data_IF_315759906394
#
_entry.id   IF_315759906394
#
_cell.length_a   1.000
_cell.length_b   1.000
_cell.length_c   1.000
_cell.angle_alpha   90.00
_cell.angle_beta   90.00
_cell.angle_gamma   90.00
#
_symmetry.space_group_name_H-M   'P 1'
#
loop_
_entity.id
_entity.type
_entity.pdbx_description
1 polymer ?
#
# COMPACT_ATOMS: atom_id res chain seq x y z
N UNK A 1 2.33 0.38 -1.74
CA UNK A 1 2.27 -1.42 -1.77
C UNK A 1 3.45 -1.74 -0.32
N UNK A 2 2.55 -2.45 0.66
CA UNK A 2 3.38 -2.89 2.11
C UNK A 2 3.43 -4.41 1.42
N UNK A 3 5.04 -4.74 1.80
CA UNK A 3 5.30 -6.05 1.47
C UNK A 3 6.01 -6.45 3.14
N UNK A 4 5.28 -7.56 3.30
CA UNK A 4 5.85 -8.70 4.45
C UNK A 4 6.74 -9.66 3.98
N UNK A 5 7.75 -9.69 4.33
CA UNK A 5 9.02 -10.17 4.67
C UNK A 5 9.32 -10.62 5.94
N UNK A 6 10.18 -11.63 5.35
CA UNK A 6 10.64 -12.82 7.10
C UNK A 6 12.31 -12.70 6.84
N UNK A 7 12.68 -11.84 7.77
CA UNK A 7 13.91 -12.48 9.05
C UNK A 7 15.70 -11.62 9.26
N UNK A 8 15.50 -11.53 10.67
CA UNK A 8 16.40 -11.66 11.12
C UNK A 8 17.71 -10.15 11.36
N UNK A 9 17.70 -9.65 12.29
CA UNK A 9 18.76 -8.40 13.12
C UNK A 9 19.74 -7.64 12.50
N UNK A 10 19.97 -6.59 13.16
CA UNK A 10 20.77 -5.29 13.91
C UNK A 10 20.93 -4.23 12.95
N UNK A 11 20.43 -3.04 13.38
CA UNK A 11 21.76 -1.75 13.48
C UNK A 11 21.51 -0.65 12.84
N UNK A 12 21.08 0.78 13.47
CA UNK A 12 20.71 2.26 13.65
C UNK A 12 21.10 2.94 12.15
N UNK A 13 20.36 3.58 12.13
CA UNK A 13 20.32 5.46 11.95
C UNK A 13 20.46 6.44 11.02
N UNK A 14 19.51 7.67 11.02
CA UNK A 14 19.50 8.70 10.42
C UNK A 14 18.73 8.95 9.31
N UNK A 15 17.31 9.66 9.21
CA UNK A 15 16.89 11.40 8.51
C UNK A 15 16.76 11.50 7.31
N UNK A 16 15.85 11.62 6.29
CA UNK A 16 14.91 13.22 5.71
C UNK A 16 14.14 12.48 4.94
N UNK A 17 13.04 12.92 4.74
CA UNK A 17 12.24 13.18 3.42
C UNK A 17 11.39 12.32 2.43
N UNK A 18 9.95 12.33 2.89
CA UNK A 18 9.12 12.03 2.33
C UNK A 18 8.65 10.96 1.14
N UNK A 19 7.60 10.19 2.06
CA UNK A 19 5.98 9.72 1.48
C UNK A 19 6.23 8.02 1.22
N UNK A 20 5.36 6.76 1.38
CA UNK A 20 5.04 5.84 0.72
C UNK A 20 5.37 5.63 -0.62
N UNK A 21 5.48 4.42 -0.86
CA UNK A 21 5.69 3.54 -1.70
C UNK A 21 4.19 4.33 -2.68
N UNK A 22 4.23 5.03 -3.49
CA UNK A 22 3.53 5.26 -4.50
C UNK A 22 4.04 4.97 -5.79
N UNK A 23 3.24 3.93 -5.47
CA UNK A 23 2.77 3.83 -7.55
C UNK A 23 2.83 5.13 -7.70
N UNK A 24 4.09 5.33 -8.48
CA UNK A 24 4.12 6.87 -9.39
C UNK A 24 2.87 7.04 -10.18
N UNK A 25 2.01 8.22 -10.55
CA UNK A 25 1.35 8.26 -11.41
C UNK A 25 2.51 8.00 -13.08
N UNK A 26 2.32 7.25 -14.11
CA UNK A 26 3.07 6.97 -15.43
C UNK A 26 3.20 8.78 -15.42
N UNK A 27 4.37 10.00 -16.38
CA UNK A 27 4.51 10.72 -16.75
C UNK A 27 3.47 10.91 -18.66
N UNK A 28 3.17 9.80 -18.89
CA UNK A 28 2.72 9.86 -20.05
C UNK A 28 1.31 9.81 -20.01
N UNK A 29 0.89 9.89 -19.04
CA UNK A 29 -0.88 10.05 -18.36
C UNK A 29 -0.83 11.27 -18.08
N UNK A 30 -1.58 12.50 -18.67
CA UNK A 30 -2.59 12.73 -18.22
C UNK A 30 -3.59 12.69 -17.09
N UNK A 31 -3.35 13.22 -16.07
CA UNK A 31 -4.56 12.76 -15.05
C UNK A 31 -5.76 13.35 -15.96
N UNK A 32 -7.03 12.47 -15.89
CA UNK A 32 -8.03 13.15 -16.12
C UNK A 32 -8.61 14.53 -15.43
N UNK A 33 -7.72 15.57 -15.31
CA UNK A 33 -8.13 16.97 -15.00
C UNK A 33 -8.36 18.14 -16.09
N UNK A 34 -8.20 17.32 -17.34
CA UNK A 34 -8.42 18.67 -18.38
C UNK A 34 -9.64 18.27 -18.87
N UNK A 35 -10.57 16.76 -18.56
CA UNK A 35 -11.70 16.51 -19.24
C UNK A 35 -12.73 17.23 -18.46
N UNK A 36 -12.53 17.57 -17.08
CA UNK A 36 -13.58 17.79 -16.62
C UNK A 36 -13.50 19.39 -16.09
N UNK A 37 -12.72 20.26 -16.69
CA UNK A 37 -12.52 21.71 -16.18
C UNK A 37 -12.23 22.41 -15.25
N UNK A 38 -11.35 21.60 -13.82
CA UNK A 38 -10.98 21.35 -12.92
C UNK A 38 -10.27 22.96 -12.19
N UNK A 39 -10.54 23.94 -11.41
CA UNK A 39 -10.10 25.17 -10.95
C UNK A 39 -9.04 24.81 -10.20
N UNK A 40 -8.86 23.54 -9.55
CA UNK A 40 -7.93 23.38 -8.91
C UNK A 40 -6.46 22.96 -9.20
N UNK A 41 -5.53 23.50 -8.14
CA UNK A 41 -4.26 23.20 -8.37
C UNK A 41 -3.69 21.94 -8.50
N UNK A 42 -2.59 21.45 -8.76
CA UNK A 42 -1.75 20.67 -8.08
C UNK A 42 -1.54 20.21 -6.55
N UNK A 43 -1.57 21.61 -5.71
CA UNK A 43 -1.34 21.49 -4.51
C UNK A 43 -2.38 21.90 -3.68
N UNK A 44 -3.73 22.29 -4.47
CA UNK A 44 -4.86 21.81 -3.59
C UNK A 44 -5.30 21.04 -3.57
N UNK A 45 -4.83 20.26 -4.79
CA UNK A 45 -6.16 18.67 -4.42
C UNK A 45 -4.69 17.94 -3.83
N UNK A 46 -3.40 18.30 -3.68
CA UNK A 46 -3.06 17.78 -2.47
C UNK A 46 -3.29 17.83 -1.26
N UNK A 47 -3.50 18.84 -0.91
CA UNK A 47 -4.10 19.42 0.38
C UNK A 47 -5.69 19.01 0.69
N UNK A 48 -5.89 19.11 -0.26
CA UNK A 48 -7.44 18.02 -0.37
C UNK A 48 -7.83 16.75 -0.21
N UNK A 49 -6.79 15.50 -0.38
CA UNK A 49 -6.47 14.28 -0.05
C UNK A 49 -5.97 14.25 1.71
N UNK A 50 -4.97 15.43 1.81
CA UNK A 50 -4.59 15.24 3.38
C UNK A 50 -6.28 15.46 3.95
N UNK A 51 -6.85 16.45 4.24
CA UNK A 51 -8.13 16.83 4.54
C UNK A 51 -9.13 15.67 4.61
N UNK A 52 -9.24 15.32 3.37
CA UNK A 52 -9.86 13.52 3.48
C UNK A 52 -9.44 12.65 3.87
N UNK A 53 -8.05 12.26 4.32
CA UNK A 53 -7.76 11.08 5.05
C UNK A 53 -7.69 11.52 6.52
N UNK A 54 -7.47 12.99 6.94
CA UNK A 54 -7.66 13.25 8.36
C UNK A 54 -8.58 13.62 8.98
N UNK A 55 -10.28 12.92 8.06
CA UNK A 55 -11.47 13.23 8.42
C UNK A 55 -11.96 11.87 9.26
N UNK A 56 -12.56 11.87 10.13
CA UNK A 56 -13.18 10.94 10.90
C UNK A 56 -14.43 10.23 10.18
N UNK A 57 -13.85 9.60 9.02
CA UNK A 57 -14.97 8.96 8.36
C UNK A 57 -15.38 7.68 9.59
N UNK A 58 -16.88 7.02 9.05
CA UNK A 58 -17.35 5.94 9.60
C UNK A 58 -15.87 4.63 9.19
N UNK A 59 -15.60 3.71 9.93
CA UNK A 59 -14.61 2.90 10.38
C UNK A 59 -14.92 2.01 8.71
N UNK A 60 -16.07 1.43 8.79
CA UNK A 60 -16.00 0.83 7.36
C UNK A 60 -16.31 1.53 6.22
N UNK A 61 -16.81 3.04 6.00
CA UNK A 61 -17.26 3.41 4.97
C UNK A 61 -16.11 2.81 3.92
N UNK A 62 -14.98 3.07 4.02
CA UNK A 62 -13.87 2.61 3.38
C UNK A 62 -13.69 1.59 1.96
N UNK A 63 -14.54 0.57 3.27
CA UNK A 63 -15.33 -0.80 2.84
C UNK A 63 -16.20 -1.51 2.18
N UNK A 64 -16.95 -0.84 2.25
CA UNK A 64 -18.89 -0.44 1.43
C UNK A 64 -18.57 -0.85 -0.06
N UNK A 65 -19.39 -1.78 -0.12
CA UNK A 65 -19.30 -2.71 -1.38
C UNK A 65 -17.86 -2.88 -2.40
N UNK A 66 -17.27 -1.85 -3.46
CA UNK A 66 -16.24 -1.32 -4.31
C UNK A 66 -15.19 -0.29 -3.52
N UNK A 67 -15.58 0.51 -2.73
CA UNK A 67 -14.92 1.54 -1.74
C UNK A 67 -15.45 2.65 -2.45
N UNK A 68 -16.08 2.79 -3.53
CA UNK A 68 -16.74 4.05 -4.35
C UNK A 68 -17.15 4.86 -3.41
N UNK A 69 -17.93 4.27 -2.20
CA UNK A 69 -18.98 5.56 -1.61
C UNK A 69 -18.20 6.71 -1.09
N UNK A 70 -16.94 6.25 -0.17
CA UNK A 70 -15.86 6.46 0.20
C UNK A 70 -14.51 7.22 -0.52
N UNK A 71 -14.31 6.65 -1.64
CA UNK A 71 -13.71 7.32 -2.69
C UNK A 71 -14.32 8.41 -3.58
N UNK A 72 -15.38 8.83 -3.01
CA UNK A 72 -16.45 9.73 -3.67
C UNK A 72 -16.11 11.00 -2.69
N UNK A 73 -15.89 10.71 -2.11
CA UNK A 73 -15.86 11.77 -0.61
C UNK A 73 -14.63 12.36 -0.81
N UNK A 74 -13.13 11.42 -0.71
CA UNK A 74 -12.06 11.62 -1.30
C UNK A 74 -11.62 12.60 -2.28
N UNK A 75 -12.22 11.60 -3.40
CA UNK A 75 -12.22 12.50 -4.80
C UNK A 75 -12.67 13.88 -4.89
N UNK A 76 -14.28 14.18 -4.09
CA UNK A 76 -14.96 15.73 -4.41
C UNK A 76 -13.77 16.74 -3.07
N UNK A 77 -13.41 15.61 -2.23
CA UNK A 77 -12.30 16.70 -1.03
C UNK A 77 -11.60 17.25 -1.58
N UNK A 78 -10.85 16.29 -2.00
CA UNK A 78 -9.21 16.79 -3.16
C UNK A 78 -9.67 17.76 -4.10
N UNK A 79 -10.21 17.23 -4.74
CA UNK A 79 -11.11 18.19 -6.47
C UNK A 79 -12.12 19.67 -5.90
N UNK A 80 -12.55 19.79 -5.25
CA UNK A 80 -13.55 20.62 -5.23
C UNK A 80 -15.08 19.90 -6.15
N UNK A 81 -14.99 19.20 -7.01
CA UNK A 81 -15.73 18.76 -7.57
C UNK A 81 -16.77 17.52 -7.25
N UNK A 82 -18.14 17.89 -7.29
CA UNK A 82 -19.05 16.90 -6.21
C UNK A 82 -19.62 16.14 -8.14
N UNK A 83 -19.24 16.65 -9.53
CA UNK A 83 -19.37 15.89 -10.09
C UNK A 83 -19.40 14.32 -10.67
N UNK A 84 -20.31 13.43 -10.45
CA UNK A 84 -20.12 12.43 -10.35
C UNK A 84 -19.45 11.37 -11.89
N UNK A 85 -19.67 12.35 -13.01
CA UNK A 85 -19.35 11.54 -14.04
C UNK A 85 -17.35 11.47 -13.78
N UNK A 86 -16.88 12.88 -13.70
CA UNK A 86 -15.68 12.79 -12.79
C UNK A 86 -15.37 11.92 -12.70
N UNK A 87 -16.15 11.40 -11.12
CA UNK A 87 -15.81 10.75 -10.02
C UNK A 87 -15.35 9.33 -10.63
N UNK A 88 -16.37 8.79 -11.67
CA UNK A 88 -16.24 7.80 -11.91
C UNK A 88 -15.16 7.31 -13.08
N UNK A 89 -15.06 8.47 -14.03
CA UNK A 89 -13.41 8.39 -14.88
C UNK A 89 -12.35 8.55 -13.86
N UNK A 90 -12.03 8.73 -12.93
CA UNK A 90 -10.85 9.21 -11.72
C UNK A 90 -10.95 7.71 -11.02
N UNK A 91 -12.31 6.88 -10.91
CA UNK A 91 -12.18 6.15 -10.25
C UNK A 91 -11.33 4.47 -11.16
N UNK A 92 -12.24 4.76 -12.46
CA UNK A 92 -11.96 3.84 -13.24
C UNK A 92 -10.51 3.86 -13.77
N UNK A 93 -9.89 5.16 -13.88
CA UNK A 93 -8.59 5.36 -14.09
C UNK A 93 -7.43 4.20 -13.30
N UNK A 94 -7.54 4.91 -12.06
CA UNK A 94 -7.02 4.63 -10.84
C UNK A 94 -7.13 2.69 -10.57
N UNK A 95 -8.64 2.32 -11.12
CA UNK A 95 -8.47 0.69 -10.92
C UNK A 95 -7.92 -0.21 -12.06
N UNK A 96 -6.76 0.73 -13.52
CA UNK A 96 -5.98 0.03 -14.03
C UNK A 96 -4.64 0.42 -13.57
N UNK A 97 -3.79 -0.89 -14.17
CA UNK A 97 -2.50 -0.97 -13.80
C UNK A 97 -1.76 0.40 -14.61
N UNK A 98 -1.85 0.85 -15.76
CA UNK A 98 -1.90 1.91 -16.28
C UNK A 98 -1.64 2.64 -15.49
N UNK A 99 -2.19 3.08 -14.46
CA UNK A 99 -1.84 4.46 -13.65
C UNK A 99 -1.24 4.56 -12.52
N UNK A 100 -0.50 3.09 -12.74
CA UNK A 100 0.84 3.23 -11.57
C UNK A 100 2.04 1.98 -12.33
N UNK A 101 2.71 1.91 -11.08
CA UNK A 101 4.00 1.07 -11.42
C UNK A 101 4.96 1.25 -10.44
N UNK A 102 5.89 0.08 -10.98
CA UNK A 102 6.69 -0.43 -9.85
C UNK A 102 7.55 0.28 -9.24
N UNK A 103 7.96 0.72 -8.15
CA UNK A 103 8.91 1.23 -7.76
C UNK A 103 10.57 0.84 -8.37
N UNK A 104 11.70 1.60 -8.50
CA UNK A 104 12.69 0.78 -8.76
C UNK A 104 12.97 -0.19 -7.90
N UNK A 105 14.18 -1.22 -8.16
CA UNK A 105 13.98 -2.62 -7.94
C UNK A 105 13.26 -3.25 -6.95
N UNK A 106 11.87 -3.00 -6.90
CA UNK A 106 10.70 -3.77 -6.40
C UNK A 106 10.85 -5.15 -7.09
N UNK A 107 10.86 -5.16 -8.53
CA UNK A 107 10.57 -7.06 -8.93
C UNK A 107 11.54 -7.64 -8.67
N UNK A 108 12.38 -6.78 -8.61
CA UNK A 108 14.29 -7.73 -8.86
C UNK A 108 13.74 -8.25 -7.23
N UNK A 109 14.21 -7.57 -6.69
CA UNK A 109 14.34 -8.10 -4.98
C UNK A 109 12.61 -9.06 -4.39
N UNK A 110 11.57 -8.75 -5.39
CA UNK A 110 10.33 -9.15 -5.14
C UNK A 110 10.97 -10.71 -5.71
N UNK A 111 11.00 -11.15 -6.79
CA UNK A 111 11.61 -12.46 -7.57
C UNK A 111 12.87 -13.00 -6.74
N UNK A 112 13.85 -12.65 -6.12
CA UNK A 112 14.64 -13.27 -5.76
C UNK A 112 14.40 -14.06 -4.40
N UNK A 113 13.99 -12.73 -3.59
CA UNK A 113 12.90 -13.46 -2.51
C UNK A 113 12.47 -14.65 -2.54
N UNK A 114 11.12 -14.65 -3.43
CA UNK A 114 10.38 -16.02 -3.74
C UNK A 114 11.72 -17.06 -3.88
N UNK A 115 12.97 -16.73 -4.97
CA UNK A 115 13.46 -17.31 -5.37
C UNK A 115 14.20 -18.30 -4.47
N UNK A 116 14.71 -17.48 -3.33
CA UNK A 116 15.54 -18.22 -2.34
C UNK A 116 14.38 -18.78 -1.42
N UNK A 117 12.85 -18.79 -1.68
CA UNK A 117 11.82 -19.51 -0.98
C UNK A 117 11.26 -18.61 0.47
N UNK A 118 11.61 -17.38 0.70
CA UNK A 118 11.38 -16.36 1.25
C UNK A 118 9.67 -16.63 1.10
N UNK A 119 8.33 -16.24 1.77
CA UNK A 119 7.25 -16.41 1.71
C UNK A 119 6.80 -14.82 1.49
N UNK A 120 6.39 -14.08 0.59
CA UNK A 120 6.13 -13.09 0.45
C UNK A 120 4.79 -12.44 0.58
N UNK A 121 4.10 -11.79 1.41
CA UNK A 121 2.78 -11.63 1.68
C UNK A 121 2.43 -10.17 1.94
N UNK A 122 1.37 -9.65 0.73
CA UNK A 122 0.88 -8.41 0.66
C UNK A 122 -0.18 -8.22 1.92
N UNK A 123 0.02 -7.21 2.66
CA UNK A 123 -1.11 -6.97 4.10
C UNK A 123 -0.46 -5.58 3.42
N UNK A 124 -2.72 -5.10 3.55
CA UNK A 124 -2.68 -3.53 2.85
C UNK A 124 -4.36 -3.10 3.49
N UNK A 125 -3.82 -2.30 3.79
CA UNK A 125 -5.24 -1.29 3.57
C UNK A 125 -5.40 -0.78 2.55
N UNK A 126 -6.81 -1.53 2.17
CA UNK A 126 -6.84 -1.41 0.67
C UNK A 126 -8.14 -2.03 0.10
N UNK A 127 -9.08 -0.85 -1.28
CA UNK A 127 -9.95 -1.77 -1.44
C UNK A 127 -9.96 -2.89 -2.69
N UNK A 128 -11.30 -3.06 -3.03
CA UNK A 128 -10.98 -4.81 -3.51
C UNK A 128 -10.26 -4.36 -5.35
N UNK A 129 -9.94 -2.96 -5.65
CA UNK A 129 -9.26 -3.50 -6.98
C UNK A 129 -7.83 -3.58 -7.03
N UNK A 130 -6.73 -3.82 -5.58
CA UNK A 130 -5.34 -4.10 -5.60
C UNK A 130 -5.20 -5.92 -6.39
N UNK A 131 -6.02 -6.62 -6.07
CA UNK A 131 -5.83 -7.90 -6.77
C UNK A 131 -5.79 -7.61 -8.12
N UNK A 132 -6.65 -7.30 -8.76
CA UNK A 132 -6.49 -6.82 -10.30
C UNK A 132 -5.37 -5.60 -10.73
N UNK A 133 -4.83 -5.00 -10.27
CA UNK A 133 -3.78 -3.50 -10.08
C UNK A 133 -2.45 -4.73 -10.28
N UNK A 134 -2.96 -5.25 -9.16
CA UNK A 134 -1.00 -6.55 -9.17
C UNK A 134 -1.03 -7.88 -10.12
N UNK A 135 -2.41 -7.71 -10.87
CA UNK A 135 -1.99 -8.86 -12.28
C UNK A 135 -2.06 -7.67 -13.28
N UNK A 136 -2.07 -6.50 -13.27
CA UNK A 136 -2.44 -5.16 -14.42
C UNK A 136 -0.39 -5.22 -14.29
N UNK A 137 -0.15 -5.30 -13.34
CA UNK A 137 1.67 -4.84 -13.50
C UNK A 137 2.39 -6.04 -13.24
N UNK A 138 2.29 -7.26 -13.76
CA UNK A 138 2.61 -8.61 -13.68
C UNK A 138 3.21 -9.15 -12.86
N UNK A 139 3.02 -9.29 -11.54
CA UNK A 139 3.81 -9.16 -10.16
C UNK A 139 2.96 -9.95 -9.25
N UNK A 140 1.46 -10.34 -9.31
CA UNK A 140 0.54 -11.29 -8.84
C UNK A 140 1.61 -12.27 -8.10
N UNK A 141 2.27 -12.71 -9.05
CA UNK A 141 2.43 -14.31 -9.06
C UNK A 141 3.80 -14.19 -8.15
N UNK A 142 4.63 -13.28 -7.48
CA UNK A 142 5.71 -12.59 -6.72
C UNK A 142 5.20 -12.79 -5.53
N UNK A 143 3.80 -13.10 -5.30
CA UNK A 143 3.13 -12.57 -3.81
C UNK A 143 2.50 -14.05 -3.21
N UNK A 144 3.02 -14.68 -2.06
CA UNK A 144 2.69 -15.67 -2.22
C UNK A 144 1.45 -15.98 -1.38
N UNK A 145 0.64 -15.10 -0.63
CA UNK A 145 -0.75 -14.35 -0.77
C UNK A 145 -0.78 -12.82 -0.30
N UNK A 146 -2.32 -12.31 -0.32
CA UNK A 146 -2.75 -11.21 -0.81
C UNK A 146 -3.66 -10.96 0.84
N UNK A 147 -3.45 -10.05 1.65
CA UNK A 147 -4.56 -9.98 3.00
C UNK A 147 -4.94 -8.48 2.78
N UNK A 148 -6.05 -8.27 2.08
CA UNK A 148 -6.25 -6.87 1.79
C UNK A 148 -7.72 -6.95 2.79
N UNK A 149 -7.57 -5.73 3.51
CA UNK A 149 -8.61 -5.08 4.39
C UNK A 149 -10.18 -5.07 3.93
N UNK A 150 -10.30 -4.74 2.70
CA UNK A 150 -11.49 -5.00 2.53
C UNK A 150 -12.10 -6.21 1.86
N UNK A 151 -11.44 -7.19 1.74
CA UNK A 151 -11.66 -8.48 1.92
C UNK A 151 -11.68 -9.47 2.74
N UNK A 152 -11.06 -8.85 4.02
CA UNK A 152 -10.60 -9.64 5.04
C UNK A 152 -11.69 -9.17 6.30
N UNK A 153 -12.37 -7.42 5.82
CA UNK A 153 -12.84 -7.01 7.42
C UNK A 153 -12.35 -6.35 8.45
N UNK A 154 -10.86 -6.09 8.47
CA UNK A 154 -9.99 -5.31 9.38
C UNK A 154 -8.72 -5.22 8.85
N UNK A 155 -8.33 -4.12 9.16
CA UNK A 155 -7.30 -3.39 8.77
C UNK A 155 -6.13 -3.25 9.90
N UNK A 156 -5.24 -2.87 9.25
CA UNK A 156 -4.05 -2.04 9.94
C UNK A 156 -4.29 -0.82 10.87
N UNK A 157 -3.98 -0.59 12.12
CA UNK A 157 -3.46 -2.23 13.06
C UNK A 157 -3.62 -2.93 13.78
N UNK A 158 -5.18 -3.98 13.26
CA UNK A 158 -5.85 -4.68 14.02
C UNK A 158 -5.22 -5.75 14.05
N UNK A 159 -5.01 -6.61 15.16
CA UNK A 159 -3.99 -7.54 14.77
C UNK A 159 -4.27 -8.81 13.89
N UNK A 160 -6.04 -8.62 13.96
CA UNK A 160 -6.23 -10.04 13.28
C UNK A 160 -5.53 -9.51 11.12
N UNK A 161 -5.87 -8.80 10.64
CA UNK A 161 -4.83 -8.30 9.45
C UNK A 161 -3.33 -9.16 9.56
N UNK A 162 -2.27 -9.18 10.59
CA UNK A 162 -1.55 -9.47 10.73
C UNK A 162 -1.28 -11.21 10.87
N UNK A 163 -2.47 -11.70 11.50
CA UNK A 163 -2.43 -12.71 12.11
C UNK A 163 -3.03 -13.78 11.07
N UNK A 164 -3.93 -13.30 10.07
CA UNK A 164 -4.58 -13.73 8.55
C UNK A 164 -3.55 -13.92 7.85
N UNK A 165 -2.45 -12.89 7.50
CA UNK A 165 -1.06 -13.76 6.88
C UNK A 165 -0.12 -14.26 7.72
N UNK A 166 0.21 -14.25 8.94
CA UNK A 166 0.36 -15.51 9.24
C UNK A 166 0.19 -16.86 9.06
N UNK A 167 -1.23 -17.02 8.79
CA UNK A 167 -1.77 -18.61 8.85
C UNK A 167 -1.46 -18.29 7.46
N UNK A 168 -1.65 -17.36 6.19
CA UNK A 168 -1.67 -17.60 4.66
C UNK A 168 -0.17 -18.12 4.55
N UNK A 169 1.05 -17.69 5.30
CA UNK A 169 2.36 -17.93 5.15
C UNK A 169 2.71 -19.29 5.62
N UNK A 170 1.90 -19.41 6.73
CA UNK A 170 2.51 -20.74 7.51
C UNK A 170 3.43 -20.49 8.48
N UNK A 171 3.68 -19.11 9.14
CA UNK A 171 5.26 -18.85 10.25
C UNK A 171 4.29 -18.30 11.01
N UNK A 172 5.45 -18.31 11.96
CA UNK A 172 5.34 -17.99 13.54
C UNK A 172 5.50 -16.21 13.52
N UNK A 173 4.74 -15.72 14.10
CA UNK A 173 5.11 -14.18 14.34
C UNK A 173 6.70 -13.60 14.53
N UNK A 174 7.16 -14.65 15.33
CA UNK A 174 8.84 -14.12 15.91
C UNK A 174 10.28 -14.69 14.67
N UNK A 175 9.07 -15.25 13.53
CA UNK A 175 10.29 -15.25 12.50
C UNK A 175 9.15 -14.70 10.88
N UNK A 176 8.65 -13.75 11.34
CA UNK A 176 8.12 -12.56 10.05
C UNK A 176 8.71 -11.45 10.62
N UNK A 177 8.89 -10.56 9.26
CA UNK A 177 8.60 -9.34 9.57
C UNK A 177 8.19 -8.37 8.78
N UNK A 178 7.69 -7.22 8.87
CA UNK A 178 6.62 -6.73 8.44
C UNK A 178 6.93 -5.37 7.76
N UNK A 179 7.06 -5.23 6.41
CA UNK A 179 7.73 -3.73 5.98
C UNK A 179 6.42 -2.82 5.47
N UNK A 180 6.14 -1.81 6.43
CA UNK A 180 5.68 -0.90 6.26
C UNK A 180 6.04 0.54 6.47
N UNK A 181 5.19 1.51 6.60
CA UNK A 181 5.42 3.08 6.72
C UNK A 181 4.96 3.72 7.55
N UNK A 182 4.30 3.19 8.01
CA UNK A 182 3.44 4.05 9.18
C UNK A 182 3.58 3.56 10.32
N UNK A 183 3.82 4.03 11.63
CA UNK A 183 4.14 4.00 13.10
C UNK A 183 2.94 3.19 13.77
N UNK A 184 2.45 3.75 13.49
CA UNK A 184 0.47 2.96 14.39
C UNK A 184 -0.01 1.92 13.67
N UNK A 185 -0.17 2.18 12.39
CA UNK A 185 -0.50 0.96 11.73
C UNK A 185 -0.11 -0.40 11.07
N UNK A 186 1.35 -0.01 11.01
CA UNK A 186 2.25 -0.97 10.55
C UNK A 186 2.98 -1.62 11.93
N UNK A 187 4.16 -1.12 12.60
CA UNK A 187 4.77 -0.83 13.40
C UNK A 187 4.17 -1.52 14.45
N UNK A 188 3.58 -0.49 15.31
CA UNK A 188 2.89 -0.54 16.52
C UNK A 188 2.05 -2.29 16.44
N UNK A 189 1.34 -2.01 15.44
CA UNK A 189 0.29 -3.23 14.47
C UNK A 189 0.80 -4.69 14.90
N UNK A 190 2.02 -4.56 13.98
CA UNK A 190 2.91 -5.84 13.44
C UNK A 190 3.40 -6.37 15.16
N UNK A 191 4.22 -5.35 15.58
CA UNK A 191 4.70 -5.60 17.22
C UNK A 191 3.80 -5.99 18.11
N UNK A 192 2.99 -5.41 18.07
CA UNK A 192 1.35 -6.36 19.17
C UNK A 192 1.63 -7.64 18.74
N UNK A 193 1.91 -8.36 18.41
CA UNK A 193 1.36 -9.96 18.07
C UNK A 193 3.06 -10.43 17.85
N UNK A 194 3.65 -9.56 17.85
CA UNK A 194 5.28 -10.01 17.64
C UNK A 194 6.22 -10.31 16.91
N UNK A 195 5.55 -9.75 15.50
CA UNK A 195 5.99 -9.86 14.10
C UNK A 195 6.90 -8.57 14.50
N UNK A 196 7.93 -8.75 13.64
CA UNK A 196 9.32 -8.04 13.90
C UNK A 196 8.82 -6.46 12.57
N UNK A 197 9.41 -5.61 13.10
CA UNK A 197 8.32 -4.34 12.12
C UNK A 197 9.74 -3.44 11.24
N UNK A 198 10.00 -3.67 9.94
CA UNK A 198 11.02 -2.13 9.43
C UNK A 198 10.40 -1.49 9.07
N UNK A 199 10.16 0.69 9.08
CA UNK A 199 9.85 1.11 8.40
C UNK A 199 10.25 1.51 7.83
N UNK A 200 9.52 1.84 6.35
CA UNK A 200 9.86 1.95 4.98
C UNK A 200 10.65 3.71 5.20
N UNK A 201 11.95 4.44 4.96
CA UNK A 201 12.48 5.24 5.33
C UNK A 201 12.90 5.22 6.63
N UNK A 202 12.72 4.84 7.82
CA UNK A 202 13.55 4.68 8.71
C UNK A 202 14.71 3.27 8.72
N UNK A 203 14.07 2.43 8.42
CA UNK A 203 15.20 0.73 9.18
C UNK A 203 15.25 0.48 7.51
N UNK A 204 14.24 0.85 6.27
CA UNK A 204 15.05 0.13 4.88
C UNK A 204 14.54 1.43 4.11
N UNK A 205 14.84 1.59 2.92
CA UNK A 205 14.87 2.83 1.85
C UNK A 205 14.79 2.15 0.40
N UNK A 206 15.11 1.22 0.39
CA UNK A 206 15.09 0.71 -0.91
C UNK A 206 14.97 -0.95 -0.82
N UNK A 207 14.47 -1.35 -2.13
CA UNK A 207 13.78 -2.93 -2.27
C UNK A 207 15.03 -3.91 -1.87
N UNK A 208 16.16 -3.32 -2.59
CA UNK A 208 17.50 -4.20 -2.26
C UNK A 208 17.96 -4.09 -0.59
N UNK A 209 17.71 -3.16 0.32
CA UNK A 209 18.16 -2.90 1.39
C UNK A 209 17.47 -4.64 2.26
N UNK A 210 15.73 -4.74 1.48
CA UNK A 210 14.81 -5.54 2.47
C UNK A 210 15.61 -6.95 2.12
N UNK A 211 15.87 -7.09 0.23
CA UNK A 211 16.34 -8.24 -0.05
C UNK A 211 17.77 -8.82 0.98
N UNK A 212 18.51 -7.98 1.05
CA UNK A 212 19.48 -7.72 0.87
C UNK A 212 19.49 -8.38 2.89
N UNK A 213 19.14 -7.65 3.43
CA UNK A 213 18.75 -8.14 4.78
C UNK A 213 18.09 -9.49 5.09
N UNK A 214 17.37 -10.47 4.31
CA UNK A 214 16.84 -11.20 4.43
C UNK A 214 17.28 -12.61 3.86
N UNK A 215 18.45 -12.17 2.94
CA UNK A 215 18.75 -13.27 2.15
C UNK A 215 20.55 -13.25 2.10
N UNK A 216 20.67 -12.39 3.06
CA UNK A 216 21.94 -12.06 2.51
C UNK A 216 23.17 -13.56 2.35
N UNK A 217 23.89 -13.18 1.51
CA UNK A 217 25.26 -13.83 1.09
C UNK A 217 26.27 -12.88 1.91
#
# INVERSE_FOLDING_TARGET
MEACFAKCSHGNALFKALKPLKLKLSSSSSMPIHSAGLAASSADIKQGFKRAFAAPWPEKLRYQGDGRPFWKLVVSEATGSANNDYFEEVYKYYANGEAWYLPDGAYEALYLLKDAGVKVVVVSNFDTRLRKLLKDLNVIELFHSLIISSEVGYEKPDPKIFEAALVEASVEAGKAVHVGDDLKADKQGANAIGIDCWLWGADVKTFSDIKNRLIHE
#
